data_IF_493993968144
#
_entry.id   IF_493993968144
#
_cell.length_a   1.000
_cell.length_b   1.000
_cell.length_c   1.000
_cell.angle_alpha   90.00
_cell.angle_beta   90.00
_cell.angle_gamma   90.00
#
_symmetry.space_group_name_H-M   'P 1'
#
loop_
_entity.id
_entity.type
_entity.pdbx_description
1 polymer ?
#
# COMPACT_ATOMS: atom_id res chain seq x y z
N UNK A 1 5.14 -4.59 7.44
CA UNK A 1 3.55 -4.45 6.69
C UNK A 1 3.69 -3.10 5.80
N UNK A 2 2.78 -3.20 4.81
CA UNK A 2 2.90 -2.24 3.49
C UNK A 2 0.82 -2.08 3.88
N UNK A 3 0.76 -0.46 3.46
CA UNK A 3 -0.72 -0.22 3.88
C UNK A 3 -0.81 1.27 2.93
N UNK A 4 -1.58 0.60 2.24
CA UNK A 4 -2.30 1.99 1.21
C UNK A 4 -4.12 1.87 1.54
N UNK A 5 -4.17 3.27 2.01
CA UNK A 5 -5.84 3.76 1.84
C UNK A 5 -5.84 4.82 1.17
N UNK A 6 -7.18 4.84 0.18
CA UNK A 6 -8.06 5.67 -0.34
C UNK A 6 -9.31 6.04 0.12
N UNK A 7 -9.23 7.43 0.50
CA UNK A 7 -11.02 7.51 0.64
C UNK A 7 -11.46 8.86 -0.60
N UNK A 8 -12.64 8.47 -1.19
CA UNK A 8 -13.08 9.32 -1.83
C UNK A 8 -14.74 10.34 -1.63
N UNK A 9 -14.56 11.12 -2.37
CA UNK A 9 -16.22 12.03 -2.21
C UNK A 9 -17.09 11.94 -3.59
N UNK A 10 -18.29 11.38 -3.52
CA UNK A 10 -18.77 11.87 -4.90
C UNK A 10 -19.51 13.37 -4.79
N UNK A 11 -18.60 14.39 -5.73
CA UNK A 11 -19.40 15.58 -5.93
C UNK A 11 -20.16 15.94 -7.08
N UNK A 12 -21.02 16.61 -6.99
CA UNK A 12 -22.06 16.47 -8.26
C UNK A 12 -22.09 17.76 -8.88
N UNK A 13 -21.41 18.11 -10.19
CA UNK A 13 -21.68 19.41 -10.77
C UNK A 13 -22.92 19.65 -12.17
N UNK A 14 -24.09 20.35 -11.53
CA UNK A 14 -25.00 20.01 -12.43
C UNK A 14 -24.99 18.63 -12.76
N UNK A 15 -25.37 18.49 -14.12
CA UNK A 15 -26.03 15.79 -14.37
C UNK A 15 -24.79 15.62 -14.63
N UNK A 16 -23.34 16.03 -13.79
CA UNK A 16 -22.30 15.11 -14.13
C UNK A 16 -22.07 15.08 -12.47
N UNK A 17 -21.39 13.69 -12.48
CA UNK A 17 -20.61 13.35 -10.55
C UNK A 17 -19.23 13.01 -10.95
N UNK A 18 -18.23 13.09 -10.29
CA UNK A 18 -17.22 12.36 -9.85
C UNK A 18 -16.78 12.19 -8.66
N UNK A 19 -15.89 11.25 -8.58
CA UNK A 19 -15.40 11.10 -7.12
C UNK A 19 -14.36 11.92 -6.87
N UNK A 20 -13.96 13.07 -5.58
CA UNK A 20 -12.86 13.81 -5.47
C UNK A 20 -12.50 12.94 -4.30
N UNK A 21 -11.02 12.90 -4.40
CA UNK A 21 -10.14 12.32 -3.51
C UNK A 21 -9.94 12.97 -2.45
N UNK A 22 -10.42 12.60 -0.95
CA UNK A 22 -10.03 13.67 0.17
C UNK A 22 -8.68 12.60 0.56
N UNK A 23 -8.78 11.70 0.91
CA UNK A 23 -7.11 10.96 1.81
C UNK A 23 -6.47 10.08 0.48
N UNK A 24 -5.49 9.99 0.22
CA UNK A 24 -4.42 8.71 -0.33
C UNK A 24 -3.35 8.78 0.72
N UNK A 25 -3.21 8.05 1.17
CA UNK A 25 -1.73 7.38 1.50
C UNK A 25 -1.59 6.04 1.70
N UNK A 26 -0.45 6.32 1.47
CA UNK A 26 0.88 4.83 1.93
C UNK A 26 1.76 4.86 3.45
N UNK A 27 1.39 3.89 3.73
CA UNK A 27 2.28 3.73 5.16
C UNK A 27 3.21 2.40 4.70
N UNK A 28 4.30 2.25 5.23
CA UNK A 28 5.10 1.39 5.21
C UNK A 28 6.32 1.46 6.52
N UNK A 29 6.83 0.20 6.71
CA UNK A 29 8.08 -0.47 7.49
C UNK A 29 8.97 -0.90 6.45
N UNK A 30 10.51 -0.82 6.95
CA UNK A 30 11.31 -1.80 6.33
C UNK A 30 11.01 -2.86 6.97
N UNK A 31 11.07 -3.84 5.77
CA UNK A 31 10.68 -5.19 5.35
C UNK A 31 11.77 -6.33 4.48
N UNK A 32 11.96 -7.73 5.34
CA UNK A 32 12.45 -8.74 4.47
C UNK A 32 12.10 -9.66 3.69
N UNK A 33 12.58 -9.81 2.89
CA UNK A 33 11.93 -11.07 1.74
C UNK A 33 12.79 -12.17 1.51
N UNK A 34 11.95 -12.97 2.18
CA UNK A 34 12.90 -14.60 1.74
C UNK A 34 12.50 -15.04 0.82
N UNK A 35 13.46 -15.45 -0.43
CA UNK A 35 13.19 -16.36 -1.48
C UNK A 35 14.15 -17.60 -1.86
N UNK A 36 14.10 -18.57 -1.95
CA UNK A 36 15.26 -19.78 -2.04
C UNK A 36 16.51 -19.98 -0.88
N UNK A 37 16.06 -19.28 0.84
CA UNK A 37 17.20 -19.36 1.12
C UNK A 37 17.65 -18.31 1.35
N UNK A 38 17.11 -17.03 0.19
CA UNK A 38 18.34 -15.84 0.57
C UNK A 38 17.18 -14.72 1.08
N UNK A 39 18.07 -13.49 1.86
CA UNK A 39 16.96 -13.03 2.47
C UNK A 39 17.52 -11.49 1.47
N UNK A 40 16.46 -10.75 1.42
CA UNK A 40 16.80 -9.47 0.98
C UNK A 40 15.83 -8.20 1.73
N UNK A 41 16.71 -7.03 2.35
CA UNK A 41 16.04 -6.27 3.03
C UNK A 41 15.59 -5.08 1.88
N UNK A 42 14.35 -4.82 1.78
CA UNK A 42 13.57 -3.78 1.18
C UNK A 42 13.10 -2.25 1.90
N UNK A 43 13.82 -1.44 1.50
CA UNK A 43 13.56 -0.22 2.46
C UNK A 43 13.05 1.06 1.18
N UNK A 44 11.57 1.03 1.07
CA UNK A 44 11.29 2.14 0.04
C UNK A 44 11.28 3.67 1.11
N UNK A 45 11.10 4.69 0.09
CA UNK A 45 11.40 6.38 0.96
C UNK A 45 9.98 6.98 0.03
N UNK A 46 9.47 7.55 1.35
CA UNK A 46 7.99 8.53 0.40
C UNK A 46 9.16 9.78 -0.41
N UNK A 47 9.94 10.09 0.47
CA UNK A 47 10.74 11.25 0.34
C UNK A 47 11.75 11.81 0.03
N UNK A 48 11.91 11.72 -2.03
CA UNK A 48 11.71 11.50 -2.61
C UNK A 48 11.30 10.13 -2.96
N UNK A 49 9.84 9.97 -3.32
CA UNK A 49 8.97 8.96 -3.38
C UNK A 49 10.27 7.75 -4.37
N UNK A 50 10.69 6.47 -4.06
CA UNK A 50 11.35 6.00 -4.68
C UNK A 50 10.82 4.28 -5.20
N UNK A 51 9.71 4.36 -5.03
CA UNK A 51 8.85 2.88 -5.57
C UNK A 51 7.74 3.30 -5.82
N UNK A 52 6.83 2.21 -6.99
CA UNK A 52 5.69 2.04 -6.84
C UNK A 52 5.46 0.55 -6.23
N UNK A 53 3.98 0.67 -5.86
CA UNK A 53 3.41 -0.24 -5.14
C UNK A 53 1.71 -0.64 -6.29
N UNK A 54 1.99 -1.74 -5.82
CA UNK A 54 0.36 -2.27 -6.77
C UNK A 54 -0.17 -3.42 -6.05
N UNK A 55 -1.03 -3.31 -5.19
CA UNK A 55 -1.56 -3.82 -3.60
C UNK A 55 -2.94 -4.48 -4.73
N UNK A 56 -3.25 -6.15 -4.18
CA UNK A 56 -4.68 -5.84 -4.07
C UNK A 56 -5.65 -5.55 -2.99
N UNK A 57 -6.71 -4.67 -3.31
CA UNK A 57 -7.66 -4.36 -2.19
C UNK A 57 -8.40 -5.22 -1.44
N UNK A 58 -7.83 -5.65 -0.26
CA UNK A 58 -9.05 -6.16 0.55
C UNK A 58 -10.14 -5.80 0.91
N UNK A 59 -10.59 -4.73 1.36
CA UNK A 59 -11.55 -4.04 1.70
C UNK A 59 -12.01 -2.77 0.46
N UNK A 60 -13.07 -2.70 0.22
CA UNK A 60 -13.72 -2.00 -0.17
C UNK A 60 -15.43 -1.39 0.53
N UNK A 61 -15.42 -0.73 0.56
CA UNK A 61 -16.85 0.00 0.93
C UNK A 61 -17.21 1.50 1.46
N UNK A 62 -18.59 2.00 0.89
CA UNK A 62 -19.02 2.97 0.91
C UNK A 62 -20.38 2.95 1.38
N UNK A 63 -20.87 4.67 1.74
CA UNK A 63 -21.59 5.31 2.28
C UNK A 63 -22.61 6.56 1.33
N UNK A 64 -23.66 6.66 1.50
CA UNK A 64 -24.53 7.87 0.91
C UNK A 64 -25.73 8.07 1.70
N UNK A 65 -26.57 8.92 1.27
CA UNK A 65 -27.85 9.66 1.42
C UNK A 65 -28.89 8.50 1.88
N UNK A 66 -28.77 7.27 1.41
CA UNK A 66 -29.29 6.17 1.52
C UNK A 66 -29.03 5.09 2.15
N UNK A 67 -27.65 5.49 2.52
CA UNK A 67 -26.66 3.80 3.63
C UNK A 67 -25.78 4.61 4.45
N UNK A 68 -26.43 4.52 5.67
CA UNK A 68 -25.17 4.97 6.93
C UNK A 68 -24.04 4.19 6.46
N UNK A 69 -22.83 4.89 6.80
CA UNK A 69 -21.53 4.43 6.94
C UNK A 69 -21.46 3.02 8.02
N UNK A 70 -21.36 2.57 8.49
CA UNK A 70 -20.38 0.97 9.44
C UNK A 70 -20.11 1.73 9.99
N UNK A 71 -20.10 1.16 11.00
CA UNK A 71 -19.65 2.03 12.57
C UNK A 71 -17.87 1.65 12.67
N UNK A 72 -17.25 0.92 11.59
CA UNK A 72 -15.88 0.89 11.41
C UNK A 72 -15.91 1.74 10.26
N UNK A 73 -16.11 2.06 9.45
CA UNK A 73 -15.75 3.20 8.70
C UNK A 73 -16.23 4.38 9.18
N UNK A 74 -17.25 4.96 9.57
CA UNK A 74 -17.44 5.49 10.71
C UNK A 74 -15.87 6.42 11.61
N UNK A 75 -15.96 5.38 12.43
CA UNK A 75 -14.56 5.24 13.26
C UNK A 75 -13.18 5.73 12.10
N UNK A 76 -13.34 5.34 11.29
CA UNK A 76 -12.24 5.30 9.79
C UNK A 76 -11.66 6.86 9.69
N UNK A 77 -12.79 7.30 9.24
CA UNK A 77 -13.59 9.02 8.88
C UNK A 77 -12.82 9.64 9.72
N UNK A 78 -13.60 9.51 11.20
CA UNK A 78 -13.13 10.39 12.05
C UNK A 78 -11.45 10.36 13.04
N UNK A 79 -10.66 9.26 12.43
CA UNK A 79 -9.19 9.31 12.25
C UNK A 79 -8.93 9.72 11.14
N UNK A 80 -9.72 10.46 10.43
CA UNK A 80 -8.40 10.90 9.05
C UNK A 80 -9.32 12.59 9.46
N UNK A 81 -10.50 12.89 10.47
CA UNK A 81 -11.22 13.99 10.34
C UNK A 81 -12.25 14.94 9.24
N UNK A 82 -12.90 13.15 8.83
CA UNK A 82 -13.89 13.54 7.80
C UNK A 82 -15.03 13.37 8.47
N UNK A 83 -15.88 14.33 8.24
CA UNK A 83 -17.20 14.03 8.55
C UNK A 83 -17.91 13.52 7.74
N UNK A 84 -18.80 12.63 8.07
CA UNK A 84 -19.46 11.50 7.17
C UNK A 84 -20.72 12.55 6.70
N UNK A 85 -21.20 13.45 7.45
CA UNK A 85 -22.40 14.52 6.91
C UNK A 85 -22.00 15.72 6.13
N UNK A 86 -22.94 16.08 5.77
CA UNK A 86 -22.87 17.59 5.24
C UNK A 86 -23.45 18.38 6.10
N UNK A 87 -23.64 19.80 5.70
CA UNK A 87 -24.50 20.91 5.86
C UNK A 87 -25.69 21.57 6.66
N UNK A 88 -26.09 19.97 6.42
CA UNK A 88 -27.22 19.99 6.59
C UNK A 88 -28.00 18.36 6.79
N UNK A 89 -27.19 17.99 7.94
CA UNK A 89 -26.90 17.08 8.31
C UNK A 89 -26.92 15.31 7.52
N UNK A 90 -27.19 15.70 5.89
CA UNK A 90 -27.95 14.42 5.14
C UNK A 90 -25.71 14.14 4.80
N UNK A 91 -26.33 12.71 5.16
CA UNK A 91 -24.85 11.57 5.06
C UNK A 91 -24.07 12.18 3.46
N UNK A 92 -23.04 12.70 3.71
CA UNK A 92 -22.22 12.65 1.64
C UNK A 92 -22.16 10.91 1.65
N UNK A 93 -22.33 11.29 0.35
CA UNK A 93 -21.74 10.05 -0.42
C UNK A 93 -20.01 9.36 -0.53
N UNK A 94 -19.40 8.98 0.42
CA UNK A 94 -18.19 8.54 0.73
C UNK A 94 -17.83 7.14 0.09
N UNK A 95 -16.54 6.68 -0.10
CA UNK A 95 -16.31 5.75 -0.33
C UNK A 95 -14.82 5.34 0.11
N UNK A 96 -14.34 3.81 0.17
CA UNK A 96 -12.82 3.61 0.91
C UNK A 96 -12.45 2.27 0.08
N UNK A 97 -11.14 2.43 -0.18
CA UNK A 97 -10.35 1.44 -0.69
C UNK A 97 -9.12 1.17 0.00
N UNK A 98 -9.07 0.27 1.22
CA UNK A 98 -7.56 -0.72 1.61
C UNK A 98 -6.76 -1.33 0.57
N UNK A 99 -5.28 -1.79 0.85
CA UNK A 99 -4.47 -2.98 0.58
C UNK A 99 -3.56 -2.61 1.73
N UNK A 100 -3.20 -4.45 1.81
CA UNK A 100 -2.34 -4.66 2.77
C UNK A 100 -1.45 -5.02 2.50
N UNK A 101 -0.38 -5.60 3.03
CA UNK A 101 0.80 -6.72 2.74
C UNK A 101 1.26 -7.15 4.11
N UNK A 102 0.85 -8.02 4.69
CA UNK A 102 0.41 -8.62 5.85
C UNK A 102 2.43 -9.46 5.94
N UNK A 103 2.42 -9.80 7.45
CA UNK A 103 3.17 -10.78 7.25
C UNK A 103 3.09 -12.36 7.18
N UNK A 104 4.15 -13.07 5.85
CA UNK A 104 3.80 -14.16 5.88
C UNK A 104 3.18 -14.49 4.19
N UNK A 105 2.75 -13.41 3.87
CA UNK A 105 1.96 -12.94 2.86
C UNK A 105 3.04 -13.15 1.21
N UNK A 106 2.92 -13.61 0.19
CA UNK A 106 3.54 -13.87 -0.74
C UNK A 106 3.92 -12.36 -1.45
N UNK A 107 4.92 -11.78 -1.99
CA UNK A 107 4.67 -10.43 -2.79
C UNK A 107 5.74 -11.02 -4.04
N UNK A 108 5.89 -9.86 -4.70
CA UNK A 108 6.70 -10.02 -6.11
C UNK A 108 7.38 -8.48 -5.64
N UNK A 109 8.95 -8.51 -5.91
CA UNK A 109 9.56 -7.05 -5.83
C UNK A 109 10.59 -6.96 -6.49
N UNK A 110 10.61 -6.24 -7.36
CA UNK A 110 11.01 -5.71 -8.72
C UNK A 110 12.53 -4.41 -8.42
N UNK A 111 13.57 -4.69 -8.82
CA UNK A 111 14.64 -3.14 -8.80
C UNK A 111 15.85 -3.92 -8.79
N UNK A 112 16.80 -3.30 -8.84
CA UNK A 112 18.12 -3.26 -8.35
C UNK A 112 18.89 -3.64 -7.41
N UNK A 113 19.35 -4.90 -7.10
CA UNK A 113 19.56 -5.23 -6.41
C UNK A 113 21.52 -5.16 -6.02
N UNK A 114 21.45 -4.54 -4.52
CA UNK A 114 22.96 -4.41 -4.60
C UNK A 114 23.60 -5.25 -3.54
N UNK A 115 24.37 -6.21 -3.48
CA UNK A 115 25.38 -7.32 -2.76
C UNK A 115 25.30 -6.57 -2.07
N UNK A 116 25.36 -6.88 -0.58
CA UNK A 116 26.50 -6.97 0.47
C UNK A 116 27.17 -8.07 1.05
N UNK A 117 28.40 -8.49 1.40
CA UNK A 117 28.82 -9.53 1.88
C UNK A 117 28.58 -8.78 3.34
N UNK A 118 28.11 -9.61 4.63
CA UNK A 118 28.58 -9.57 6.21
C UNK A 118 29.77 -9.85 6.16
N UNK A 119 30.54 -8.97 7.27
CA UNK A 119 31.74 -9.37 7.57
C UNK A 119 31.68 -10.10 8.97
N UNK A 120 30.07 -10.02 9.82
CA UNK A 120 29.73 -10.75 11.00
C UNK A 120 28.39 -11.60 10.15
N UNK A 121 28.40 -12.26 10.82
CA UNK A 121 26.73 -13.15 11.01
C UNK A 121 25.58 -12.40 11.94
N UNK A 122 24.56 -12.36 11.58
CA UNK A 122 23.69 -11.39 12.13
C UNK A 122 23.06 -12.46 13.25
N UNK A 123 23.22 -12.82 14.21
CA UNK A 123 22.45 -13.53 15.65
C UNK A 123 20.99 -13.79 15.11
N UNK A 124 20.64 -15.07 15.32
CA UNK A 124 19.40 -15.82 14.45
C UNK A 124 19.56 -15.85 12.95
N UNK A 125 20.34 -15.06 12.26
CA UNK A 125 20.61 -15.33 10.71
C UNK A 125 21.29 -15.89 10.41
N UNK A 126 21.53 -16.86 9.98
CA UNK A 126 22.64 -18.40 9.22
C UNK A 126 23.22 -17.54 7.72
N UNK A 127 23.24 -16.18 7.43
CA UNK A 127 23.34 -15.50 6.14
C UNK A 127 24.47 -14.95 6.37
N UNK A 128 25.75 -14.94 5.26
CA UNK A 128 26.94 -14.71 5.02
C UNK A 128 26.96 -13.30 3.47
N UNK A 129 25.46 -12.95 3.49
CA UNK A 129 25.54 -12.15 2.41
C UNK A 129 24.20 -11.57 2.72
N UNK A 130 24.00 -10.36 2.57
CA UNK A 130 22.52 -9.40 2.46
C UNK A 130 22.37 -8.92 1.43
N UNK A 131 20.97 -8.67 0.06
CA UNK A 131 21.10 -7.90 -0.56
C UNK A 131 19.85 -7.09 -0.06
N UNK A 132 20.33 -5.89 -0.57
CA UNK A 132 19.22 -4.73 -0.51
C UNK A 132 18.99 -4.31 -2.06
N UNK A 133 17.62 -3.98 -1.94
CA UNK A 133 16.69 -3.01 -3.02
C UNK A 133 17.37 -2.12 -3.46
N UNK A 134 17.92 -1.38 -4.15
CA UNK A 134 18.01 0.05 -4.57
C UNK A 134 17.15 0.21 -5.27
N UNK A 135 16.72 1.41 -5.80
CA UNK A 135 16.03 2.06 -6.50
C UNK A 135 17.25 3.47 -7.13
N UNK A 136 17.45 3.88 -8.53
CA UNK A 136 17.80 5.34 -9.19
C UNK A 136 16.72 6.08 -9.71
N UNK A 137 16.94 7.05 -9.86
CA UNK A 137 15.74 8.19 -10.55
C UNK A 137 15.33 7.50 -12.11
N UNK A 138 15.64 6.58 -12.83
CA UNK A 138 14.98 5.79 -14.01
C UNK A 138 14.34 5.01 -13.06
N UNK A 139 15.00 3.80 -12.41
CA UNK A 139 14.57 2.44 -12.07
C UNK A 139 14.28 2.62 -10.69
N UNK A 140 12.74 2.61 -10.18
CA UNK A 140 11.68 2.55 -8.87
C UNK A 140 11.45 1.06 -8.33
N UNK A 141 11.82 0.84 -7.12
CA UNK A 141 11.34 -0.40 -6.82
C UNK A 141 9.87 -0.55 -7.04
N UNK A 142 9.69 -1.84 -7.43
CA UNK A 142 8.23 -2.23 -7.77
C UNK A 142 7.65 -3.49 -6.44
N UNK A 143 7.08 -3.16 -5.98
CA UNK A 143 6.44 -4.41 -4.71
C UNK A 143 4.91 -4.00 -5.11
N UNK A 144 4.73 -5.42 -5.13
CA UNK A 144 3.45 -5.96 -5.46
C UNK A 144 3.10 -7.57 -4.86
N UNK A 145 1.33 -7.72 -4.79
CA UNK A 145 1.33 -8.79 -4.14
C UNK A 145 0.01 -9.47 -5.24
N UNK A 146 0.31 -8.89 -6.32
CA UNK A 146 -0.64 -9.62 -7.35
C UNK A 146 -0.48 -10.62 -7.75
N UNK A 147 -1.56 -12.05 -7.94
CA UNK A 147 -1.02 -13.36 -8.12
C UNK A 147 -0.53 -13.38 -9.13
N UNK A 148 -0.89 -12.69 -10.34
CA UNK A 148 -0.32 -13.30 -11.51
C UNK A 148 1.23 -13.19 -11.95
N UNK A 149 1.78 -12.06 -10.93
CA UNK A 149 3.27 -12.04 -11.05
C UNK A 149 4.38 -12.99 -10.84
N UNK A 150 3.57 -13.92 -9.78
CA UNK A 150 4.18 -15.15 -9.24
C UNK A 150 5.31 -15.89 -10.06
N UNK A 151 4.43 -16.31 -10.95
CA UNK A 151 4.74 -17.07 -12.41
C UNK A 151 5.53 -16.58 -13.13
N UNK A 152 5.89 -15.27 -13.43
CA UNK A 152 6.92 -14.50 -14.17
C UNK A 152 8.22 -15.36 -15.20
N UNK A 153 7.51 -16.39 -15.88
CA UNK A 153 8.59 -16.94 -16.97
C UNK A 153 9.48 -15.64 -17.37
N UNK A 154 10.87 -15.56 -16.85
CA UNK A 154 11.80 -14.55 -18.25
C UNK A 154 11.67 -15.14 -19.20
N UNK A 155 11.11 -15.00 -20.61
CA UNK A 155 11.25 -15.39 -22.16
C UNK A 155 12.33 -14.75 -22.40
#
# INVERSE_FOLDING_TARGET
MFYYIKIEQKKSNGKNSYWKTLIEEERFQDFFIESNGNMVIIKPTQHPKNYKSHLVIDKKTSSGTFNNPTPEFESLLKKYNIDSTGYFGFNKTLRYKEGIIEIGETITVAGIVKWKNLSEPIPEYNYSKIATLESDVKQKIIITDLPETVNFKRH
#
